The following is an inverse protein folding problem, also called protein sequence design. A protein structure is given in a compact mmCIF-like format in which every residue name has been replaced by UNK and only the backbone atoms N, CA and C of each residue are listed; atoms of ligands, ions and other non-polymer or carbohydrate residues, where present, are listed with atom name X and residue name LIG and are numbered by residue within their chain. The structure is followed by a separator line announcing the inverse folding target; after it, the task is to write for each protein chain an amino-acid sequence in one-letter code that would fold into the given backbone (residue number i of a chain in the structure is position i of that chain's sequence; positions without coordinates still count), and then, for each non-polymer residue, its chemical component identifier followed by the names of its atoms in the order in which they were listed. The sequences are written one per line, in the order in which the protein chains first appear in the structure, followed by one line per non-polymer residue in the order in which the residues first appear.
data_IF_821254044915
#
_entry.id   IF_821254044915
#
_cell.length_a   1.000
_cell.length_b   1.000
_cell.length_c   1.000
_cell.angle_alpha   90.00
_cell.angle_beta   90.00
_cell.angle_gamma   90.00
#
_symmetry.space_group_name_H-M   'P 1'
#
loop_
_entity.id
_entity.type
_entity.pdbx_description
1 polymer ?
#
# COMPACT_ATOMS: atom_id res chain seq x y z
N UNK A 1 -17.96 -6.86 -3.74
CA UNK A 1 -16.63 -7.95 -3.97
C UNK A 1 -16.05 -7.17 -4.96
N UNK A 2 -16.29 -6.45 -6.22
CA UNK A 2 -15.76 -5.10 -6.63
C UNK A 2 -15.40 -3.91 -6.07
N UNK A 3 -16.69 -3.49 -5.80
CA UNK A 3 -16.59 -2.27 -4.88
C UNK A 3 -16.06 -1.88 -3.53
N UNK A 4 -15.59 -2.93 -2.69
CA UNK A 4 -15.00 -2.68 -1.75
C UNK A 4 -13.14 -2.40 -2.31
N UNK A 5 -12.73 -3.14 -3.23
CA UNK A 5 -11.51 -2.79 -3.85
C UNK A 5 -10.93 -1.58 -4.28
N UNK A 6 -12.35 -1.13 -5.29
CA UNK A 6 -12.07 0.13 -5.91
C UNK A 6 -12.45 1.44 -4.68
N UNK A 7 -12.97 1.04 -3.82
CA UNK A 7 -13.17 2.03 -2.58
C UNK A 7 -12.41 2.12 -1.83
N UNK A 8 -11.58 1.17 -1.65
CA UNK A 8 -10.00 1.34 -1.06
C UNK A 8 -9.26 2.11 -1.19
N UNK A 9 -9.24 1.49 -3.13
CA UNK A 9 -7.75 2.32 -3.84
C UNK A 9 -8.17 4.22 -3.55
N UNK A 10 -9.28 4.24 -3.62
CA UNK A 10 -10.04 5.81 -3.92
C UNK A 10 -9.31 6.64 -2.03
N UNK A 11 -9.82 5.68 -1.33
CA UNK A 11 -9.60 6.21 -0.05
C UNK A 11 -8.07 6.36 0.54
N UNK A 12 -7.36 5.28 -0.09
CA UNK A 12 -5.99 5.33 0.54
C UNK A 12 -5.20 6.13 -0.58
N UNK A 13 -5.42 6.35 -1.62
CA UNK A 13 -4.85 7.60 -2.40
C UNK A 13 -5.43 8.87 -1.52
N UNK A 14 -7.02 8.99 -1.32
CA UNK A 14 -6.89 10.38 -0.33
C UNK A 14 -6.28 10.66 0.63
N UNK A 15 -6.25 9.73 1.23
CA UNK A 15 -5.44 10.11 2.46
C UNK A 15 -3.80 10.07 2.32
N UNK A 16 -3.37 9.39 1.53
CA UNK A 16 -2.08 9.64 1.33
C UNK A 16 -1.79 11.45 0.49
N UNK A 17 -2.71 11.33 -0.20
CA UNK A 17 -3.03 13.63 -0.81
C UNK A 17 -3.34 14.65 0.31
N UNK A 18 -4.32 14.19 0.87
CA UNK A 18 -5.18 15.51 1.53
C UNK A 18 -5.25 14.94 3.16
N UNK A 19 -4.46 13.66 3.76
CA UNK A 19 -4.21 13.65 5.07
C UNK A 19 -6.15 13.15 5.93
N UNK A 20 -6.60 13.27 4.87
CA UNK A 20 -7.80 12.78 5.26
C UNK A 20 -8.43 11.48 5.98
N UNK A 21 -8.88 11.03 7.24
CA UNK A 21 -9.45 9.80 7.62
C UNK A 21 -9.88 9.03 6.87
N UNK A 22 -9.53 7.87 6.59
CA UNK A 22 -9.76 6.41 6.12
C UNK A 22 -10.89 5.70 6.23
N UNK A 23 -11.96 6.01 5.68
CA UNK A 23 -13.24 5.54 5.94
C UNK A 23 -13.31 4.21 4.71
N UNK A 24 -12.79 2.73 4.71
CA UNK A 24 -12.73 1.52 4.58
C UNK A 24 -13.26 0.64 4.86
N UNK A 25 -13.91 0.75 6.11
CA UNK A 25 -14.84 -0.54 6.37
C UNK A 25 -15.98 0.02 6.53
N UNK A 26 -16.83 -1.03 5.55
CA UNK A 26 -18.21 -1.39 5.57
C UNK A 26 -18.69 -1.68 6.74
N UNK A 27 -19.91 -0.74 6.56
CA UNK A 27 -20.72 -1.06 8.21
C UNK A 27 -21.97 -2.23 8.22
N UNK A 28 -21.66 -3.12 7.45
CA UNK A 28 -22.63 -4.07 7.17
C UNK A 28 -22.25 -5.30 7.17
N UNK A 29 -21.81 -5.72 8.57
CA UNK A 29 -22.27 -7.52 8.89
C UNK A 29 -20.92 -7.97 9.64
N UNK A 30 -21.57 -8.63 11.35
CA UNK A 30 -20.45 -9.25 12.06
C UNK A 30 -19.47 -9.90 11.76
N UNK A 31 -18.87 -9.74 10.71
CA UNK A 31 -17.39 -10.25 10.37
C UNK A 31 -17.05 -8.67 10.17
N UNK A 32 -16.74 -7.52 10.53
CA UNK A 32 -16.14 -6.45 10.56
C UNK A 32 -14.55 -6.49 10.66
N UNK A 33 -13.59 -7.10 9.11
CA UNK A 33 -12.41 -6.92 9.12
C UNK A 33 -11.61 -5.28 9.52
N UNK A 34 -11.35 -4.91 10.74
CA UNK A 34 -11.19 -3.35 10.99
C UNK A 34 -9.65 -4.04 10.44
N UNK A 35 -9.14 -3.07 9.60
CA UNK A 35 -7.81 -3.13 8.95
C UNK A 35 -7.39 -1.84 10.01
N UNK A 36 -6.02 -2.23 10.66
CA UNK A 36 -5.41 -0.75 11.12
C UNK A 36 -4.39 -0.23 9.87
N UNK A 37 -4.88 1.00 9.72
CA UNK A 37 -4.35 2.13 8.63
C UNK A 37 -2.44 2.85 9.36
N UNK A 38 -2.98 2.84 10.77
CA UNK A 38 -1.90 3.68 11.32
C UNK A 38 -0.18 3.33 10.77
N UNK A 39 -0.27 2.57 10.55
CA UNK A 39 1.25 2.30 9.43
C UNK A 39 1.40 3.36 8.71
N UNK A 40 0.31 3.92 7.43
CA UNK A 40 0.43 4.95 6.83
C UNK A 40 0.84 5.93 6.56
N UNK A 41 0.62 6.65 8.39
CA UNK A 41 1.72 7.92 8.81
C UNK A 41 2.95 7.88 9.09
N UNK A 42 3.15 6.75 9.53
CA UNK A 42 4.91 6.09 9.34
C UNK A 42 5.55 5.99 8.26
N UNK A 43 5.05 5.55 7.17
CA UNK A 43 5.10 5.55 5.81
C UNK A 43 5.56 6.94 4.95
N UNK A 44 4.63 7.98 5.56
CA UNK A 44 4.84 9.10 4.94
C UNK A 44 6.26 9.73 5.36
N UNK A 45 6.85 9.20 6.73
CA UNK A 45 7.75 9.89 7.09
C UNK A 45 8.77 9.29 6.40
N UNK A 46 8.81 8.56 5.46
CA UNK A 46 9.96 7.35 4.99
C UNK A 46 10.61 7.99 3.91
N UNK A 47 11.52 9.13 4.17
CA UNK A 47 12.20 9.87 3.14
C UNK A 47 12.86 9.13 2.07
N UNK A 48 12.73 9.19 0.57
CA UNK A 48 13.17 8.47 -0.39
C UNK A 48 12.41 7.46 -0.49
N UNK A 49 11.54 7.03 0.22
CA UNK A 49 10.60 5.77 0.13
C UNK A 49 9.24 6.37 -1.15
N UNK A 50 9.23 5.57 -2.45
CA UNK A 50 8.29 5.72 -2.98
C UNK A 50 6.69 4.58 -3.13
N UNK A 51 5.79 5.47 -2.92
CA UNK A 51 4.73 4.43 -2.35
C UNK A 51 4.02 4.59 -3.68
N UNK A 52 3.25 3.46 -4.44
CA UNK A 52 2.52 2.88 -5.14
C UNK A 52 1.11 2.05 -4.46
N UNK A 53 -0.21 2.93 -4.45
CA UNK A 53 -1.17 2.38 -4.67
C UNK A 53 -1.98 1.84 -5.51
N UNK A 54 -1.98 0.25 -5.49
CA UNK A 54 -2.53 -0.40 -6.81
C UNK A 54 -3.60 -1.17 -6.69
N UNK A 55 -4.95 -1.01 -6.78
CA UNK A 55 -6.01 -1.28 -6.07
C UNK A 55 -5.97 -1.24 -4.60
N UNK A 56 -6.61 -2.38 -3.81
CA UNK A 56 -6.29 -2.68 -2.79
C UNK A 56 -4.59 -3.39 -1.89
N UNK A 57 -3.50 -3.15 -2.74
CA UNK A 57 -2.31 -3.28 -2.46
C UNK A 57 -1.46 -1.71 -2.25
N UNK A 58 -0.78 -1.51 -0.97
CA UNK A 58 0.49 -0.42 -0.86
C UNK A 58 1.65 -1.37 -1.40
N UNK A 59 2.44 -0.40 -2.72
CA UNK A 59 3.45 -1.50 -2.65
C UNK A 59 4.96 -0.11 -2.48
N UNK A 60 6.11 -0.51 -1.79
CA UNK A 60 7.10 0.68 -1.77
C UNK A 60 8.27 0.24 -2.37
N UNK A 61 8.54 1.07 -3.01
CA UNK A 61 9.75 0.67 -3.50
C UNK A 61 11.00 2.22 -3.36
N UNK A 62 12.30 2.68 -4.33
CA UNK A 62 13.01 3.63 -4.13
C UNK A 62 13.83 3.26 -3.14
N UNK A 63 14.11 4.58 -2.29
CA UNK A 63 15.00 3.64 -0.85
C UNK A 63 14.85 3.12 0.34
N UNK A 64 14.23 2.03 -0.26
CA UNK A 64 14.02 1.57 1.00
C UNK A 64 14.88 0.40 2.25
N UNK A 65 16.22 0.55 1.58
CA UNK A 65 17.22 -0.23 2.10
C UNK A 65 17.68 0.30 3.39
N UNK A 66 17.33 1.60 4.17
CA UNK A 66 17.92 2.11 5.65
C UNK A 66 16.34 1.75 6.19
N UNK A 67 15.25 2.19 5.46
CA UNK A 67 13.97 1.36 6.17
C UNK A 67 13.57 0.05 6.48
N UNK A 68 14.14 -0.61 6.07
CA UNK A 68 13.74 -1.84 5.83
C UNK A 68 13.44 -2.71 7.18
N UNK A 69 13.76 -2.30 8.21
CA UNK A 69 13.50 -3.06 9.45
C UNK A 69 12.00 -2.27 9.83
N UNK A 70 11.90 -0.82 9.45
CA UNK A 70 10.94 -0.16 9.88
C UNK A 70 9.57 -0.85 9.22
N UNK A 71 9.88 -0.85 8.00
CA UNK A 71 8.63 -1.86 6.85
C UNK A 71 8.42 -2.60 7.09
N UNK A 72 8.95 -3.96 7.62
CA UNK A 72 8.93 -4.97 7.72
C UNK A 72 8.32 -5.56 9.36
N UNK A 73 8.77 -4.29 10.02
CA UNK A 73 7.50 -4.38 11.88
C UNK A 73 6.36 -3.56 11.07
N UNK A 74 6.19 -2.71 10.09
CA UNK A 74 4.75 -2.58 9.70
C UNK A 74 3.85 -3.59 9.32
N UNK A 75 4.40 -4.97 8.69
CA UNK A 75 3.84 -6.17 8.16
C UNK A 75 3.91 -5.97 6.95
N UNK A 76 4.83 -5.36 5.76
CA UNK A 76 5.02 -5.37 5.04
C UNK A 76 5.78 -6.60 4.35
N UNK A 77 5.20 -7.23 3.26
CA UNK A 77 6.21 -8.30 2.97
C UNK A 77 7.03 -7.78 1.30
N UNK A 78 8.64 -8.79 1.33
CA UNK A 78 9.28 -8.13 0.07
C UNK A 78 9.04 -9.26 -1.14
N UNK A 79 9.02 -8.54 -2.02
CA UNK A 79 8.59 -9.51 -3.12
C UNK A 79 10.33 -8.99 -3.92
N UNK A 80 10.78 -10.21 -3.86
CA UNK A 80 12.07 -10.57 -4.53
C UNK A 80 12.20 -10.94 -6.34
N UNK A 81 10.83 -10.96 -6.40
CA UNK A 81 10.22 -10.92 -8.28
C UNK A 81 10.04 -9.14 -8.80
N UNK A 82 9.89 -8.56 -7.68
CA UNK A 82 9.42 -7.48 -8.28
C UNK A 82 10.36 -6.09 -7.24
N UNK A 83 11.41 -6.57 -6.75
CA UNK A 83 12.01 -5.70 -5.63
C UNK A 83 11.60 -4.25 -4.82
N UNK A 84 10.31 -4.85 -4.29
CA UNK A 84 9.91 -3.82 -3.74
C UNK A 84 8.88 -4.62 -2.88
N UNK A 85 8.68 -4.14 -1.66
CA UNK A 85 7.97 -4.33 -0.78
C UNK A 85 6.47 -3.93 -1.33
N UNK A 86 5.29 -5.09 -0.39
CA UNK A 86 3.95 -4.89 -0.27
C UNK A 86 3.18 -4.96 0.38
N UNK A 87 2.31 -4.02 0.82
CA UNK A 87 1.24 -4.79 2.24
C UNK A 87 -0.42 -4.58 1.58
N UNK A 88 -1.07 -6.14 1.78
CA UNK A 88 -2.62 -6.24 1.32
C UNK A 88 -3.37 -6.46 3.15
N UNK A 89 -4.09 -6.47 3.00
CA UNK A 89 -4.89 -6.73 4.17
C UNK A 89 -5.49 -8.39 4.03
N UNK A 90 -5.12 -9.12 3.01
CA UNK A 90 -5.32 -10.16 2.98
C UNK A 90 -3.99 -11.11 3.02
N UNK A 91 -2.73 -10.38 3.66
CA UNK A 91 -1.76 -11.08 3.13
C UNK A 91 -1.16 -12.38 3.87
N UNK A 92 -1.89 -12.15 4.87
CA UNK A 92 -1.77 -13.10 6.25
C UNK A 92 -3.20 -13.98 6.04
N UNK A 93 -3.56 -13.90 5.18
CA UNK A 93 -4.63 -14.99 4.67
C UNK A 93 -4.10 -16.36 3.68
N UNK A 94 -4.01 -17.37 4.23
CA UNK A 94 -3.26 -18.39 3.40
C UNK A 94 -3.65 -18.82 2.13
N UNK A 95 -4.64 -18.20 1.59
CA UNK A 95 -5.47 -18.08 0.23
C UNK A 95 -4.55 -17.32 -0.62
N UNK A 96 -3.55 -16.98 -0.49
CA UNK A 96 -3.15 -15.94 -1.29
C UNK A 96 -2.03 -16.75 -2.58
N UNK A 97 -2.48 -17.14 -3.03
CA UNK A 97 -2.40 -17.92 -4.71
C UNK A 97 -1.05 -17.06 -5.12
N UNK A 98 0.27 -17.28 -5.23
CA UNK A 98 1.18 -16.95 -6.00
C UNK A 98 0.81 -16.29 -7.42
N UNK A 99 0.37 -15.50 -7.47
CA UNK A 99 -0.03 -15.27 -9.01
C UNK A 99 0.98 -14.81 -9.62
N UNK A 100 1.03 -15.34 -10.92
CA UNK A 100 2.52 -14.94 -12.47
C UNK A 100 2.06 -13.50 -12.83
N UNK A 101 0.98 -13.25 -12.12
CA UNK A 101 0.53 -11.36 -12.82
C UNK A 101 2.01 -10.30 -12.45
N UNK A 102 1.98 -10.08 -13.82
CA UNK A 102 3.31 -8.36 -13.92
C UNK A 102 2.79 -7.59 -13.06
N UNK A 103 3.73 -6.59 -12.25
CA UNK A 103 3.49 -5.40 -11.65
C UNK A 103 2.18 -4.43 -13.18
N UNK A 104 2.82 -4.42 -14.28
CA UNK A 104 2.32 -4.34 -15.15
C UNK A 104 0.75 -4.60 -15.30
N UNK A 105 0.51 -5.69 -15.45
CA UNK A 105 -1.08 -6.40 -16.00
C UNK A 105 -1.49 -6.13 -14.52
N UNK A 106 -1.10 -5.65 -13.27
CA UNK A 106 -1.89 -5.62 -12.25
C UNK A 106 -2.58 -3.75 -11.79
N UNK A 107 -1.66 -3.33 -12.77
CA UNK A 107 -1.85 -1.78 -12.66
C UNK A 107 -2.79 -1.26 -13.84
N UNK A 108 -2.81 -2.52 -15.08
CA UNK A 108 -4.10 -2.40 -16.05
C UNK A 108 -4.96 -2.42 -15.51
N UNK A 109 -5.05 -3.75 -14.59
CA UNK A 109 -6.18 -4.38 -14.44
C UNK A 109 -7.03 -3.52 -13.37
N UNK A 110 -6.42 -2.59 -12.64
CA UNK A 110 -6.87 -2.22 -11.13
C UNK A 110 -6.65 -0.86 -10.77
N UNK A 111 -5.58 0.10 -12.16
CA UNK A 111 -5.20 1.47 -11.71
C UNK A 111 -4.10 1.37 -10.95
N UNK A 112 -3.13 1.91 -10.89
CA UNK A 112 -2.18 2.51 -10.17
C UNK A 112 -1.85 3.78 -10.13
N UNK A 113 -1.96 4.36 -8.25
CA UNK A 113 -1.11 5.99 -8.34
C UNK A 113 -0.02 5.56 -7.24
N UNK A 114 1.11 6.20 -8.08
CA UNK A 114 2.29 6.59 -7.31
C UNK A 114 2.49 7.83 -6.51
N UNK A 115 2.46 7.77 -5.35
CA UNK A 115 2.51 9.29 -4.28
C UNK A 115 3.58 9.57 -4.01
N UNK A 116 4.31 10.43 -5.01
CA UNK A 116 5.51 10.90 -4.39
C UNK A 116 5.71 11.52 -2.83
N UNK A 117 6.10 10.61 -1.89
CA UNK A 117 6.47 11.19 -0.41
C UNK A 117 7.79 11.95 -0.68
N UNK A 118 7.80 13.20 0.14
CA UNK A 118 8.89 14.03 -0.32
C UNK A 118 10.14 13.77 -0.58
N UNK A 119 10.78 13.98 -1.77
CA UNK A 119 11.99 13.66 -1.96
C UNK A 119 12.76 14.78 -1.50
N UNK A 120 13.69 14.80 -0.21
CA UNK A 120 14.67 15.43 0.10
C UNK A 120 14.95 16.21 -1.18
N UNK A 121 14.62 17.59 -1.31
CA UNK A 121 15.16 18.77 -2.33
C UNK A 121 16.82 18.76 -1.79
N UNK A 122 17.46 17.97 -1.95
CA UNK A 122 19.00 18.60 -1.61
C UNK A 122 18.77 19.84 -2.45
N UNK A 123 18.72 20.73 -1.20
CA UNK A 123 19.43 22.39 -1.57
C UNK A 123 20.62 22.10 -1.78
N UNK A 124 21.17 22.69 -2.83
CA UNK A 124 22.92 22.14 -3.12
C UNK A 124 23.18 23.67 -3.36
#
# INVERSE_FOLDING_TARGET
MMQLINTAFAELCKYFETNQTLDINQDDNESAQSFDFSFLDTLKTLHGVIIEVCGYWVWLSGNTYPHKETISHLGFKYSGAKKSWYWNPTINISSYRRGSKSMKQIRKDYGSQIIDTEMQQVIN
#
